data_IF_113807770698
#
_entry.id   IF_113807770698
#
_cell.length_a   1.000
_cell.length_b   1.000
_cell.length_c   1.000
_cell.angle_alpha   90.00
_cell.angle_beta   90.00
_cell.angle_gamma   90.00
#
_symmetry.space_group_name_H-M   'P 1'
#
loop_
_entity.id
_entity.type
_entity.pdbx_description
1 polymer ?
#
# COMPACT_ATOMS: atom_id res chain seq x y z
N UNK A 1 25.07 55.98 -41.65
CA UNK A 1 24.21 54.55 -41.20
C UNK A 1 22.98 54.73 -41.14
N UNK A 2 22.75 53.50 -42.10
CA UNK A 2 21.32 53.76 -42.05
C UNK A 2 20.72 52.85 -40.42
N UNK A 3 19.62 53.20 -40.59
CA UNK A 3 18.53 52.68 -39.52
C UNK A 3 19.01 51.23 -39.14
N UNK A 4 18.88 50.30 -40.15
CA UNK A 4 18.90 49.04 -40.46
C UNK A 4 20.62 48.29 -39.56
N UNK A 5 21.39 49.28 -39.55
CA UNK A 5 22.47 48.81 -39.40
C UNK A 5 22.75 48.90 -37.64
N UNK A 6 21.55 49.80 -37.39
CA UNK A 6 21.97 50.51 -35.60
C UNK A 6 21.04 49.66 -35.05
N UNK A 7 19.94 48.57 -35.64
CA UNK A 7 18.72 47.92 -35.31
C UNK A 7 19.33 46.49 -34.80
N UNK A 8 20.58 46.32 -36.23
CA UNK A 8 21.17 44.81 -35.91
C UNK A 8 22.54 45.04 -35.20
N UNK A 9 23.05 46.55 -34.77
CA UNK A 9 24.28 46.72 -33.79
C UNK A 9 23.41 46.15 -31.97
N UNK A 10 21.86 46.89 -31.83
CA UNK A 10 21.25 47.00 -30.43
C UNK A 10 20.96 45.46 -30.40
N UNK A 11 20.18 45.08 -31.55
CA UNK A 11 20.12 43.48 -31.43
C UNK A 11 21.36 42.15 -31.03
N UNK A 12 22.06 42.38 -31.41
CA UNK A 12 23.66 41.91 -31.31
C UNK A 12 24.19 42.41 -29.86
N UNK A 13 24.14 43.30 -29.60
CA UNK A 13 24.20 44.04 -28.22
C UNK A 13 23.42 43.04 -26.97
N UNK A 14 22.20 43.50 -27.10
CA UNK A 14 21.72 42.82 -26.22
C UNK A 14 21.26 40.81 -26.20
N UNK A 15 21.83 40.67 -27.53
CA UNK A 15 21.88 38.97 -27.20
C UNK A 15 23.30 38.46 -26.69
N UNK A 16 24.24 39.62 -26.90
CA UNK A 16 25.37 39.36 -26.06
C UNK A 16 25.37 39.76 -24.65
N UNK A 17 24.60 40.82 -23.92
CA UNK A 17 24.34 41.14 -22.61
C UNK A 17 23.61 39.73 -22.25
N UNK A 18 22.46 39.82 -22.73
CA UNK A 18 21.62 38.40 -22.11
C UNK A 18 22.47 37.10 -21.56
N UNK A 19 23.60 36.56 -22.77
CA UNK A 19 24.12 35.40 -22.73
C UNK A 19 25.11 35.95 -21.12
N UNK A 20 25.91 36.88 -21.13
CA UNK A 20 26.97 37.22 -20.09
C UNK A 20 26.43 38.08 -18.64
N UNK A 21 24.75 37.82 -18.92
CA UNK A 21 24.06 38.77 -17.39
C UNK A 21 24.01 37.06 -16.24
N UNK A 22 23.61 36.26 -16.97
CA UNK A 22 23.07 34.76 -16.10
C UNK A 22 24.51 34.42 -15.92
N UNK A 23 25.60 33.96 -16.54
CA UNK A 23 26.42 33.53 -15.69
C UNK A 23 27.59 34.55 -14.84
N UNK A 24 27.00 35.95 -14.92
CA UNK A 24 27.59 36.94 -13.94
C UNK A 24 26.71 37.07 -12.74
N UNK A 25 25.52 36.70 -12.82
CA UNK A 25 24.27 36.42 -11.88
C UNK A 25 24.74 35.30 -11.22
N UNK A 26 24.47 34.17 -11.89
CA UNK A 26 24.67 32.85 -11.23
C UNK A 26 26.57 33.50 -10.29
N UNK A 27 27.75 33.19 -10.73
CA UNK A 27 28.72 34.06 -10.22
C UNK A 27 28.60 35.29 -8.30
N UNK A 28 27.70 35.77 -9.12
CA UNK A 28 27.69 37.05 -8.00
C UNK A 28 26.58 35.82 -6.72
N UNK A 29 25.84 35.04 -7.09
CA UNK A 29 24.82 34.41 -6.14
C UNK A 29 25.37 33.17 -5.47
N UNK A 30 26.71 32.62 -6.22
CA UNK A 30 27.55 31.59 -5.31
C UNK A 30 28.87 32.57 -4.69
N UNK A 31 29.54 33.51 -4.77
CA UNK A 31 30.03 34.29 -3.80
C UNK A 31 29.37 34.71 -3.08
N UNK A 32 28.52 35.46 -3.12
CA UNK A 32 27.60 36.18 -2.41
C UNK A 32 26.71 35.23 -0.91
N UNK A 33 26.04 33.66 -1.68
CA UNK A 33 25.15 33.36 -1.08
C UNK A 33 26.30 31.82 -0.89
N UNK A 34 27.34 31.59 -1.42
CA UNK A 34 28.04 30.38 -1.55
C UNK A 34 28.40 29.97 -0.24
N UNK A 35 28.36 30.72 1.28
CA UNK A 35 28.70 29.79 2.21
C UNK A 35 27.47 29.52 3.09
N UNK A 36 26.36 30.35 2.71
CA UNK A 36 24.90 29.66 3.19
C UNK A 36 24.12 28.50 2.34
N UNK A 37 25.03 28.69 1.37
CA UNK A 37 24.39 27.56 0.11
C UNK A 37 25.09 26.15 0.27
N UNK A 38 26.51 26.42 0.60
CA UNK A 38 27.17 25.22 1.23
C UNK A 38 26.90 24.86 2.61
N UNK A 39 26.04 25.58 3.05
CA UNK A 39 25.37 24.68 4.74
C UNK A 39 24.04 24.43 4.26
N UNK A 40 23.52 24.72 3.84
CA UNK A 40 22.17 24.31 3.13
C UNK A 40 22.25 23.17 1.97
N UNK A 41 23.60 22.82 1.46
CA UNK A 41 23.97 21.80 1.08
C UNK A 41 24.23 20.52 1.84
N UNK A 42 25.45 21.12 2.92
CA UNK A 42 25.71 20.08 3.88
C UNK A 42 24.73 19.71 4.94
N UNK A 43 23.82 20.56 5.06
CA UNK A 43 22.40 19.86 5.87
C UNK A 43 21.42 19.26 5.11
N UNK A 44 21.10 19.78 3.63
CA UNK A 44 20.90 18.72 2.72
C UNK A 44 21.52 17.63 2.58
N UNK A 45 22.78 17.01 2.87
CA UNK A 45 23.60 16.44 2.59
C UNK A 45 23.46 15.05 3.99
N UNK A 46 23.04 16.03 4.88
CA UNK A 46 22.14 15.29 6.58
C UNK A 46 21.30 14.82 6.71
N UNK A 47 20.38 15.69 6.03
CA UNK A 47 19.12 15.08 5.58
C UNK A 47 18.39 14.44 4.61
N UNK A 48 19.59 13.47 3.62
CA UNK A 48 19.39 12.54 2.46
C UNK A 48 20.15 11.63 2.63
N UNK A 49 21.23 11.66 3.57
CA UNK A 49 21.73 10.42 4.02
C UNK A 49 21.54 9.27 4.82
N UNK A 50 20.49 10.14 6.26
CA UNK A 50 19.32 9.51 7.15
C UNK A 50 17.78 9.93 6.96
N UNK A 51 17.67 8.76 6.11
CA UNK A 51 16.02 8.71 6.42
C UNK A 51 14.73 9.42 5.92
N UNK A 52 15.06 10.82 6.16
CA UNK A 52 14.02 12.37 6.57
C UNK A 52 12.98 11.97 5.49
N UNK A 53 12.95 11.88 3.84
CA UNK A 53 12.26 11.78 3.20
C UNK A 53 11.34 10.23 2.78
N UNK A 54 12.48 9.38 3.45
CA UNK A 54 11.21 8.12 3.41
C UNK A 54 10.64 7.85 4.76
N UNK A 55 11.44 8.49 5.59
CA UNK A 55 10.07 8.22 7.13
C UNK A 55 8.93 9.27 6.42
N UNK A 56 8.83 10.27 5.98
CA UNK A 56 7.79 11.22 6.30
C UNK A 56 6.40 10.71 4.92
N UNK A 57 7.47 9.94 3.94
CA UNK A 57 6.43 8.98 3.27
C UNK A 57 5.97 7.53 3.94
N UNK A 58 6.73 7.63 4.72
CA UNK A 58 6.28 6.13 5.46
C UNK A 58 5.23 6.17 6.91
N UNK A 59 5.56 7.30 7.19
CA UNK A 59 4.48 8.07 8.14
C UNK A 59 3.32 8.14 7.63
N UNK A 60 3.51 9.12 6.75
CA UNK A 60 2.07 9.21 5.43
C UNK A 60 1.12 7.82 5.25
N UNK A 61 1.84 6.86 4.21
CA UNK A 61 1.45 5.63 4.10
C UNK A 61 1.01 4.48 5.25
N UNK A 62 1.88 5.03 6.49
CA UNK A 62 0.90 4.17 7.76
C UNK A 62 -0.38 4.56 8.46
N UNK A 63 -0.36 6.44 7.76
CA UNK A 63 -1.43 6.87 8.74
C UNK A 63 -2.55 6.59 7.81
N UNK A 64 -2.49 6.70 6.52
CA UNK A 64 -3.93 6.60 5.34
C UNK A 64 -3.42 5.06 5.68
N UNK A 65 -2.99 3.98 5.57
CA UNK A 65 -3.19 2.85 6.03
C UNK A 65 -4.10 2.18 7.52
N UNK A 66 -4.16 3.23 8.42
CA UNK A 66 -4.62 2.93 9.93
C UNK A 66 -5.85 3.88 9.74
N UNK A 67 -6.26 4.76 9.37
CA UNK A 67 -7.57 5.74 8.85
C UNK A 67 -8.22 4.81 8.09
N UNK A 68 -7.71 3.71 7.02
CA UNK A 68 -8.40 2.98 6.41
C UNK A 68 -8.90 1.63 7.04
N UNK A 69 -8.17 1.44 7.43
CA UNK A 69 -8.27 -0.08 8.82
C UNK A 69 -9.60 0.61 10.12
N UNK A 70 -9.38 1.25 10.37
CA UNK A 70 -10.25 2.15 11.51
C UNK A 70 -11.71 2.07 10.92
N UNK A 71 -11.62 2.50 9.62
CA UNK A 71 -13.02 2.77 8.97
C UNK A 71 -13.52 1.27 8.48
N UNK A 72 -12.86 0.38 8.11
CA UNK A 72 -12.63 -1.10 8.08
C UNK A 72 -13.41 -1.82 9.01
N UNK A 73 -12.26 -1.34 10.13
CA UNK A 73 -13.33 -2.11 11.10
C UNK A 73 -14.43 -1.79 12.00
N UNK A 74 -14.90 -0.39 11.68
CA UNK A 74 -16.37 0.28 12.21
C UNK A 74 -17.11 -0.17 11.62
N UNK A 75 -17.45 -0.55 9.96
CA UNK A 75 -18.15 -0.53 8.62
C UNK A 75 -18.58 -1.47 9.11
N UNK A 76 -17.75 -3.18 9.46
CA UNK A 76 -18.22 -3.75 9.67
C UNK A 76 -19.63 -3.96 10.05
N UNK A 77 -20.49 -5.21 9.61
CA UNK A 77 -22.11 -5.21 10.10
C UNK A 77 -21.57 -6.10 11.74
N UNK A 78 -22.16 -5.63 12.67
CA UNK A 78 -22.11 -6.65 13.77
C UNK A 78 -23.51 -5.88 14.62
N UNK A 79 -24.42 -6.83 14.95
CA UNK A 79 -25.87 -6.99 15.45
C UNK A 79 -25.54 -6.23 16.96
N UNK A 80 -24.36 -5.87 17.29
CA UNK A 80 -24.47 -6.19 18.79
C UNK A 80 -23.33 -4.97 18.76
N UNK A 81 -23.04 -3.79 18.11
CA UNK A 81 -22.14 -2.92 18.03
C UNK A 81 -22.61 -2.15 19.58
N UNK A 82 -22.24 -1.20 19.79
CA UNK A 82 -21.99 -0.20 21.00
C UNK A 82 -21.05 0.84 20.43
N UNK A 83 -21.24 2.16 20.78
CA UNK A 83 -19.83 2.96 20.72
C UNK A 83 -18.77 2.81 21.51
N UNK A 84 -18.88 2.25 22.27
CA UNK A 84 -17.76 1.53 23.52
C UNK A 84 -16.97 0.24 22.83
N UNK A 85 -17.55 0.15 22.16
CA UNK A 85 -17.16 -1.45 21.04
C UNK A 85 -16.71 -0.62 20.07
N UNK A 86 -16.97 -0.07 19.19
CA UNK A 86 -16.49 0.75 17.94
C UNK A 86 -15.33 1.47 18.16
N UNK A 87 -15.49 2.37 19.10
CA UNK A 87 -14.20 3.23 19.72
C UNK A 87 -12.76 1.97 19.97
N UNK A 88 -13.28 0.81 20.83
CA UNK A 88 -12.49 -0.07 21.05
C UNK A 88 -11.43 -0.79 19.89
N UNK A 89 -12.47 -1.52 18.37
CA UNK A 89 -12.31 -1.71 17.45
C UNK A 89 -11.06 -0.60 16.62
N UNK A 90 -11.82 0.48 16.53
CA UNK A 90 -10.70 1.63 16.47
C UNK A 90 -9.52 2.30 16.69
N UNK A 91 -9.51 2.15 18.15
CA UNK A 91 -8.15 2.14 19.20
C UNK A 91 -7.21 0.41 18.38
N UNK A 92 -7.50 -0.26 18.26
CA UNK A 92 -6.79 -1.32 17.91
C UNK A 92 -6.26 -1.71 16.88
N UNK A 93 -7.48 -1.41 15.62
CA UNK A 93 -6.78 -1.22 14.04
C UNK A 93 -5.73 -0.23 14.42
N UNK A 94 -6.31 0.96 14.73
CA UNK A 94 -4.84 2.02 14.93
C UNK A 94 -3.77 1.64 15.13
N UNK A 95 -3.57 0.47 16.56
CA UNK A 95 -2.64 -0.19 16.75
C UNK A 95 -1.63 -1.21 16.24
N UNK A 96 -2.41 -1.92 15.65
CA UNK A 96 -1.61 -2.86 14.40
C UNK A 96 -1.26 -2.33 13.03
N UNK A 97 -1.60 -1.23 12.76
CA UNK A 97 -0.76 -0.49 11.46
C UNK A 97 0.39 0.03 12.49
N UNK A 98 0.15 0.59 13.60
CA UNK A 98 1.26 1.48 14.14
C UNK A 98 2.79 0.83 14.87
N UNK A 99 2.16 -0.37 15.30
CA UNK A 99 3.24 -1.96 15.68
C UNK A 99 3.77 -2.92 14.19
N UNK A 100 2.80 -2.91 13.32
CA UNK A 100 3.03 -4.01 12.33
C UNK A 100 4.23 -3.69 10.82
N UNK A 101 3.58 -2.19 11.01
CA UNK A 101 3.99 -1.35 9.67
C UNK A 101 5.55 -0.71 10.04
N UNK A 102 6.41 -1.21 9.30
CA UNK A 102 7.40 -0.79 8.81
C UNK A 102 8.10 0.07 7.81
N UNK A 103 9.03 0.64 7.47
CA UNK A 103 9.65 1.05 6.08
C UNK A 103 10.09 -0.16 5.31
N UNK A 104 10.22 -1.24 5.64
CA UNK A 104 10.80 -3.05 5.41
C UNK A 104 9.75 -3.42 4.62
N UNK A 105 8.20 -3.55 5.73
CA UNK A 105 7.50 -4.14 5.31
C UNK A 105 6.37 -3.09 3.87
N UNK A 106 6.37 -1.85 4.01
CA UNK A 106 6.09 -1.11 3.07
C UNK A 106 6.70 -1.51 1.56
N UNK A 107 7.92 -1.47 1.54
CA UNK A 107 8.39 -1.86 0.58
C UNK A 107 8.22 -2.88 -0.21
N UNK A 108 8.18 -4.20 1.14
CA UNK A 108 7.28 -5.81 0.71
C UNK A 108 5.98 -5.86 0.00
N UNK A 109 5.17 -4.66 0.70
CA UNK A 109 3.97 -4.33 0.35
C UNK A 109 3.43 -3.54 -0.98
N UNK A 110 4.92 -3.00 -1.35
CA UNK A 110 4.51 -2.34 -2.65
C UNK A 110 5.02 -2.81 -4.20
N UNK A 111 5.11 -4.61 -3.75
CA UNK A 111 5.98 -5.05 -5.11
C UNK A 111 4.82 -6.06 -4.71
N UNK A 112 4.38 -6.71 -3.76
CA UNK A 112 2.72 -7.67 -3.98
C UNK A 112 1.83 -7.27 -4.61
N UNK A 113 1.49 -8.31 -5.04
CA UNK A 113 0.25 -8.45 -5.75
C UNK A 113 -0.90 -9.80 -5.16
N UNK A 114 -2.28 -9.26 -4.25
CA UNK A 114 -2.91 -10.11 -3.98
C UNK A 114 -4.01 -10.34 -4.70
N UNK A 115 -4.51 -11.56 -4.57
CA UNK A 115 -6.12 -11.74 -5.23
C UNK A 115 -6.64 -11.91 -4.22
N UNK A 116 -7.91 -11.18 -4.00
CA UNK A 116 -9.53 -11.01 -3.59
C UNK A 116 -10.22 -11.68 -3.88
N UNK A 117 -10.78 -13.02 -3.73
CA UNK A 117 -12.12 -13.37 -4.49
C UNK A 117 -13.26 -13.46 -3.14
N UNK A 118 -14.38 -12.89 -3.74
CA UNK A 118 -15.58 -12.07 -3.00
C UNK A 118 -16.64 -12.17 -4.08
N UNK A 119 -17.75 -12.39 -4.03
CA UNK A 119 -19.00 -12.34 -4.70
C UNK A 119 -19.80 -10.62 -5.01
N UNK A 120 -19.29 -10.17 -3.93
CA UNK A 120 -19.81 -8.84 -3.18
C UNK A 120 -18.18 -7.41 -3.40
N UNK A 121 -17.52 -7.36 -4.05
CA UNK A 121 -15.90 -6.70 -3.77
C UNK A 121 -16.56 -5.13 -3.28
N UNK A 122 -17.43 -4.66 -3.46
CA UNK A 122 -18.08 -3.28 -2.48
C UNK A 122 -17.88 -3.33 -0.94
N UNK A 123 -18.09 -4.61 -1.00
CA UNK A 123 -17.95 -4.68 1.13
C UNK A 123 -16.71 -4.99 1.82
N UNK A 124 -15.82 -4.62 0.87
CA UNK A 124 -14.02 -4.81 1.34
C UNK A 124 -13.24 -3.90 0.94
N UNK A 125 -13.94 -2.59 0.63
CA UNK A 125 -13.16 -1.17 0.08
C UNK A 125 -12.10 -0.58 1.26
N UNK A 126 -12.78 -0.78 2.34
CA UNK A 126 -11.73 -0.11 3.26
C UNK A 126 -10.86 -0.86 3.38
N UNK A 127 -10.91 -2.53 3.85
CA UNK A 127 -9.88 -3.37 3.90
C UNK A 127 -8.67 -3.26 3.09
N UNK A 128 -9.09 -3.23 1.63
CA UNK A 128 -8.55 -3.40 0.74
C UNK A 128 -7.10 -1.96 0.50
N UNK A 129 -8.40 -0.44 0.57
CA UNK A 129 -7.46 0.47 1.00
C UNK A 129 -6.66 1.01 2.23
N UNK A 130 -6.31 -0.21 2.84
CA UNK A 130 -5.50 0.05 4.10
C UNK A 130 -4.40 -0.58 3.88
N UNK A 131 -4.78 -1.69 2.84
CA UNK A 131 -3.25 -2.92 2.34
C UNK A 131 -2.96 -1.76 1.10
N UNK A 132 -3.59 -1.22 0.17
CA UNK A 132 -3.44 -0.58 -0.96
C UNK A 132 -2.49 0.73 -0.47
N UNK A 133 -2.88 1.33 0.51
CA UNK A 133 -1.55 2.63 1.07
C UNK A 133 -0.85 2.28 1.38
N UNK A 134 -0.05 0.95 1.98
CA UNK A 134 1.14 0.62 1.93
C UNK A 134 1.59 0.57 0.83
N UNK A 135 0.98 -0.17 -0.29
CA UNK A 135 1.46 -0.36 -1.76
C UNK A 135 0.79 -2.03 -2.34
N UNK A 136 -0.11 -2.55 -1.63
CA UNK A 136 -0.65 -3.79 -2.33
C UNK A 136 -1.24 -3.79 -3.49
N UNK A 137 -1.05 -4.39 -4.62
CA UNK A 137 -1.76 -4.35 -6.01
C UNK A 137 -2.53 -5.36 -5.84
N UNK A 138 -3.80 -5.34 -6.02
CA UNK A 138 -5.28 -6.15 -6.11
C UNK A 138 -5.49 -6.61 -7.43
N UNK A 139 -5.53 -8.01 -7.27
CA UNK A 139 -6.55 -8.68 -8.61
C UNK A 139 -7.87 -9.19 -7.44
N UNK A 140 -8.54 -8.64 -8.51
CA UNK A 140 -10.51 -8.91 -7.86
C UNK A 140 -10.98 -10.40 -9.02
N UNK A 141 -11.23 -11.56 -8.02
CA UNK A 141 -11.93 -12.30 -8.27
C UNK A 141 -13.86 -12.17 -8.37
N UNK A 142 -14.45 -12.96 -8.33
CA UNK A 142 -16.18 -12.74 -7.63
C UNK A 142 -16.51 -14.26 -8.24
N UNK A 143 -15.47 -15.30 -8.41
CA UNK A 143 -15.61 -16.79 -8.50
C UNK A 143 -14.68 -17.72 -8.10
N UNK A 144 -14.79 -18.85 -7.93
CA UNK A 144 -13.48 -19.63 -7.74
C UNK A 144 -12.65 -20.18 -8.71
N UNK A 145 -13.76 -19.97 -9.76
CA UNK A 145 -13.75 -20.21 -11.59
C UNK A 145 -12.66 -19.12 -12.38
N UNK A 146 -13.36 -17.60 -11.73
CA UNK A 146 -12.41 -16.47 -12.12
C UNK A 146 -11.07 -16.67 -11.33
N UNK A 147 -11.18 -17.50 -10.14
CA UNK A 147 -9.80 -16.93 -9.28
C UNK A 147 -8.91 -17.52 -9.94
N UNK A 148 -9.33 -18.74 -10.27
CA UNK A 148 -7.89 -20.82 -10.82
C UNK A 148 -8.13 -19.47 -12.07
N UNK A 149 -8.79 -19.07 -12.91
CA UNK A 149 -8.29 -18.17 -14.42
C UNK A 149 -7.46 -17.17 -13.89
N UNK A 150 -7.41 -16.51 -13.44
CA UNK A 150 -6.22 -15.25 -12.87
C UNK A 150 -4.59 -15.80 -12.35
N UNK A 151 -5.34 -17.31 -11.13
CA UNK A 151 -4.04 -17.93 -10.67
C UNK A 151 -3.26 -18.76 -11.72
N UNK A 152 -3.77 -19.17 -13.20
CA UNK A 152 -3.16 -19.82 -13.67
C UNK A 152 -2.36 -18.95 -15.39
N UNK A 153 -2.72 -17.34 -14.75
CA UNK A 153 -2.14 -16.38 -15.81
C UNK A 153 -1.11 -15.78 -14.77
N UNK A 154 -1.02 -15.32 -13.59
CA UNK A 154 0.04 -14.79 -12.83
C UNK A 154 0.47 -15.64 -11.67
N UNK A 155 1.25 -14.99 -11.17
CA UNK A 155 1.43 -15.64 -9.23
C UNK A 155 0.70 -14.41 -8.49
N UNK A 156 0.58 -14.90 -6.83
CA UNK A 156 0.33 -13.83 -6.31
C UNK A 156 1.27 -14.30 -5.45
N UNK A 157 1.31 -13.18 -3.76
CA UNK A 157 1.70 -13.08 -2.97
C UNK A 157 1.03 -13.65 -1.54
N UNK A 158 -0.20 -13.16 -2.01
CA UNK A 158 -1.59 -14.06 -1.03
C UNK A 158 -2.59 -13.92 -2.01
N UNK A 159 -3.52 -15.07 -1.53
CA UNK A 159 -4.75 -15.02 -1.53
C UNK A 159 -6.22 -14.65 0.09
N UNK A 160 -6.53 -13.74 -1.08
CA UNK A 160 -7.76 -13.56 0.38
C UNK A 160 -8.95 -14.54 -0.31
N UNK A 161 -9.70 -15.04 0.17
CA UNK A 161 -11.28 -15.53 0.09
C UNK A 161 -12.27 -15.44 0.92
N UNK A 162 -13.46 -15.08 -0.08
CA UNK A 162 -14.61 -15.17 1.43
C UNK A 162 -15.04 -16.50 1.58
N UNK A 163 -15.59 -17.04 2.63
CA UNK A 163 -16.15 -18.28 3.28
C UNK A 163 -17.30 -18.83 2.14
N UNK A 164 -18.34 -18.03 1.81
CA UNK A 164 -19.61 -18.34 1.26
C UNK A 164 -19.43 -17.29 -0.04
N UNK A 165 -19.51 -18.25 -1.09
CA UNK A 165 -19.82 -17.14 -2.42
C UNK A 165 -21.52 -18.01 -3.25
N UNK A 166 -22.00 -17.56 -3.55
CA UNK A 166 -23.12 -18.36 -4.13
C UNK A 166 -22.50 -19.03 -5.47
N UNK A 167 -23.06 -20.10 -5.80
CA UNK A 167 -24.28 -21.04 -4.76
C UNK A 167 -23.23 -22.21 -3.80
N UNK A 168 -22.23 -21.65 -3.33
CA UNK A 168 -21.54 -22.68 -2.71
C UNK A 168 -21.33 -21.60 -1.63
N UNK A 169 -22.14 -22.41 -0.62
CA UNK A 169 -21.35 -21.79 1.40
C UNK A 169 -20.06 -21.59 1.71
N UNK A 170 -19.34 -22.84 0.79
CA UNK A 170 -17.97 -23.35 1.14
C UNK A 170 -17.30 -23.12 0.20
N UNK A 171 -17.14 -22.37 -0.38
CA UNK A 171 -16.42 -21.45 -1.89
C UNK A 171 -14.75 -21.49 -1.63
N UNK A 172 -14.63 -20.66 -0.44
CA UNK A 172 -13.64 -19.87 0.21
C UNK A 172 -12.47 -21.60 0.42
N UNK A 173 -12.99 -22.66 1.16
CA UNK A 173 -12.77 -23.96 0.78
C UNK A 173 -12.59 -24.78 -0.08
N UNK A 174 -13.22 -24.91 -0.72
CA UNK A 174 -13.64 -25.35 -2.65
C UNK A 174 -12.15 -24.90 -3.22
N UNK A 175 -11.87 -23.15 -3.54
CA UNK A 175 -11.29 -22.62 -3.73
C UNK A 175 -9.63 -23.30 -3.38
N UNK A 176 -9.51 -23.17 -2.47
CA UNK A 176 -8.35 -23.58 -1.38
C UNK A 176 -7.71 -25.30 -1.73
N UNK A 177 -8.70 -26.08 -1.39
CA UNK A 177 -8.41 -27.28 -2.18
C UNK A 177 -8.21 -27.81 -3.20
N UNK A 178 -8.86 -26.87 -4.42
CA UNK A 178 -8.41 -26.96 -5.76
C UNK A 178 -6.66 -26.26 -5.93
N UNK A 179 -6.09 -25.70 -5.23
CA UNK A 179 -5.49 -24.59 -5.43
C UNK A 179 -4.10 -25.82 -4.46
N UNK A 180 -4.47 -26.43 -3.31
CA UNK A 180 -3.16 -27.24 -2.59
C UNK A 180 -3.69 -28.38 -3.72
N UNK A 181 -4.62 -29.36 -4.07
CA UNK A 181 -4.48 -30.06 -5.32
C UNK A 181 -3.31 -30.04 -6.15
N UNK A 182 -3.30 -28.41 -6.94
CA UNK A 182 -2.14 -28.29 -8.05
C UNK A 182 -0.93 -28.20 -7.44
N UNK A 183 -0.72 -28.29 -6.13
CA UNK A 183 0.65 -28.13 -5.48
C UNK A 183 0.91 -26.41 -5.28
N UNK A 184 -0.17 -25.86 -5.29
CA UNK A 184 0.15 -23.77 -5.30
C UNK A 184 0.30 -23.76 -3.88
N UNK A 185 1.36 -23.44 -2.89
CA UNK A 185 1.47 -23.16 -1.40
C UNK A 185 1.28 -21.70 -1.79
N UNK A 186 0.55 -21.03 -2.23
CA UNK A 186 -0.02 -19.42 -1.85
C UNK A 186 -0.04 -19.47 -0.63
N UNK A 187 0.36 -18.23 0.14
CA UNK A 187 -0.49 -18.05 1.75
C UNK A 187 -2.16 -17.63 1.31
N UNK A 188 -3.04 -18.30 1.96
CA UNK A 188 -4.35 -18.18 1.75
C UNK A 188 -5.35 -17.70 3.11
N UNK A 189 -5.84 -16.42 3.01
CA UNK A 189 -6.76 -15.86 4.30
C UNK A 189 -8.28 -16.99 4.18
N UNK A 190 -8.61 -17.12 5.30
CA UNK A 190 -10.06 -17.06 4.62
C UNK A 190 -10.91 -15.86 5.13
N UNK A 191 -12.07 -15.19 4.84
CA UNK A 191 -12.48 -13.95 5.06
C UNK A 191 -13.94 -14.72 5.27
N UNK A 192 -14.87 -14.48 6.66
CA UNK A 192 -15.73 -14.49 6.65
C UNK A 192 -16.64 -14.20 8.16
N UNK A 193 -17.93 -14.33 8.07
CA UNK A 193 -18.72 -13.88 8.86
C UNK A 193 -18.45 -14.23 9.90
N UNK A 194 -17.45 -15.65 10.27
CA UNK A 194 -17.07 -15.99 11.97
C UNK A 194 -16.03 -15.80 12.15
N UNK A 195 -15.13 -15.59 13.29
CA UNK A 195 -14.17 -15.42 13.53
C UNK A 195 -14.20 -16.84 15.08
N UNK A 196 -15.10 -17.71 15.24
CA UNK A 196 -14.96 -18.59 16.57
C UNK A 196 -13.47 -19.44 16.13
N UNK A 197 -13.04 -20.10 16.97
CA UNK A 197 -11.65 -20.73 17.39
C UNK A 197 -11.55 -21.88 16.55
N UNK A 198 -12.41 -22.52 16.40
CA UNK A 198 -13.06 -23.55 15.23
C UNK A 198 -12.82 -23.47 14.07
N UNK A 199 -13.48 -22.27 13.52
CA UNK A 199 -13.45 -22.07 12.10
C UNK A 199 -11.99 -21.42 12.08
N UNK A 200 -10.93 -20.67 13.03
CA UNK A 200 -9.62 -20.85 12.38
C UNK A 200 -8.83 -22.14 12.62
N UNK A 201 -8.81 -23.06 13.89
CA UNK A 201 -8.22 -24.08 13.74
C UNK A 201 -8.60 -25.14 11.96
N UNK A 202 -9.92 -25.36 11.56
CA UNK A 202 -10.27 -26.00 10.05
C UNK A 202 -9.71 -25.54 8.98
N UNK A 203 -10.06 -23.80 9.03
CA UNK A 203 -8.69 -23.43 7.68
C UNK A 203 -7.86 -24.02 8.11
N UNK A 204 -6.21 -23.79 9.30
CA UNK A 204 -5.59 -23.60 9.11
C UNK A 204 -5.56 -25.52 8.99
N UNK A 205 -5.98 -26.35 9.46
CA UNK A 205 -5.58 -27.63 8.93
C UNK A 205 -5.95 -28.26 7.66
N UNK A 206 -6.88 -27.25 6.90
CA UNK A 206 -6.84 -27.28 5.23
C UNK A 206 -5.23 -25.88 4.51
N UNK A 207 -4.91 -26.21 5.62
CA UNK A 207 -3.43 -25.34 4.60
C UNK A 207 -3.87 -23.55 4.50
N UNK A 208 -4.80 -23.26 4.91
CA UNK A 208 -4.79 -21.90 5.13
C UNK A 208 -4.38 -20.91 6.18
N UNK A 209 -3.43 -20.33 6.50
CA UNK A 209 -3.14 -18.80 7.74
C UNK A 209 -4.29 -18.81 8.45
N UNK A 210 -5.48 -18.54 8.41
CA UNK A 210 -6.42 -18.71 9.36
C UNK A 210 -7.68 -18.06 8.57
N UNK A 211 -8.58 -17.93 9.32
CA UNK A 211 -10.39 -17.81 9.03
C UNK A 211 -10.46 -16.12 10.13
N UNK A 212 -10.92 -15.33 9.76
CA UNK A 212 -10.82 -14.13 10.81
C UNK A 212 -12.19 -13.56 9.94
N UNK A 213 -13.32 -12.68 10.65
CA UNK A 213 -14.27 -11.44 10.09
C UNK A 213 -13.65 -10.34 11.08
N UNK A 214 -12.49 -9.78 10.92
CA UNK A 214 -11.99 -8.76 11.61
C UNK A 214 -11.16 -8.32 10.91
N UNK A 215 -10.98 -6.72 10.20
CA UNK A 215 -10.49 -6.29 9.39
C UNK A 215 -8.82 -6.39 10.07
N UNK A 216 -8.96 -5.96 11.19
CA UNK A 216 -7.25 -5.75 11.67
C UNK A 216 -6.54 -7.22 11.80
N UNK A 217 -6.99 -8.15 12.02
CA UNK A 217 -6.49 -9.58 11.97
C UNK A 217 -6.43 -9.38 10.38
N UNK A 218 -6.79 -10.01 9.37
CA UNK A 218 -6.93 -10.02 8.08
C UNK A 218 -6.12 -9.21 7.90
N UNK A 219 -5.58 -8.40 7.99
CA UNK A 219 -4.17 -7.33 7.96
C UNK A 219 -3.26 -7.45 7.97
N UNK A 220 -3.17 -8.67 9.86
CA UNK A 220 -2.01 -8.59 9.99
C UNK A 220 -1.61 -10.05 9.30
N UNK A 221 -2.70 -10.71 8.95
CA UNK A 221 -2.43 -12.70 8.17
C UNK A 221 -1.66 -11.63 6.55
N UNK A 222 -2.18 -11.04 6.14
CA UNK A 222 -1.49 -10.11 4.63
C UNK A 222 -0.43 -9.66 5.25
N UNK A 223 0.37 -8.90 5.87
CA UNK A 223 1.38 -8.51 6.31
C UNK A 223 2.39 -9.88 6.57
N UNK A 224 1.69 -10.95 7.08
CA UNK A 224 2.70 -12.07 7.96
C UNK A 224 2.73 -12.69 6.34
N UNK A 225 1.95 -12.95 5.35
CA UNK A 225 2.09 -13.67 4.42
C UNK A 225 3.46 -13.02 3.35
N UNK A 226 3.42 -10.95 3.48
CA UNK A 226 4.32 -10.83 2.96
C UNK A 226 5.87 -11.15 2.83
N UNK A 227 5.71 -11.17 4.53
CA UNK A 227 6.70 -11.32 5.46
C UNK A 227 7.85 -12.62 5.30
N UNK A 228 6.96 -13.74 4.62
CA UNK A 228 7.36 -15.19 4.63
C UNK A 228 7.57 -15.63 3.39
N UNK A 229 7.23 -14.11 2.48
CA UNK A 229 7.97 -14.77 1.11
C UNK A 229 9.16 -14.33 0.41
N UNK A 230 10.56 -14.58 1.56
CA UNK A 230 12.14 -13.94 1.40
C UNK A 230 12.99 -14.73 1.83
#
# INVERSE_FOLDING_TARGET
MSVDEFTKLTEALTKLLSVLVWPALLAFVLVRFGPALKEFFSSLGEFTFKGGGFEATAKRKQAEAAAALVAASVARPDANRTPGSAARDAKEAAAVVAESVNARVIRRASEATALWVDDRPSNNIFERQSLEALGVSFVLATSTDEALDRLAKQKFDVIISDMGRPPDSRAGYTLLEKLRASGNQTPFVIYAGSNAPEHKAEARSRGALGCTNRASELFEYVLAALNRVG
#
